data_IF_611588944767
#
_entry.id   IF_611588944767
#
_cell.length_a   1.000
_cell.length_b   1.000
_cell.length_c   1.000
_cell.angle_alpha   90.00
_cell.angle_beta   90.00
_cell.angle_gamma   90.00
#
_symmetry.space_group_name_H-M   'P 1'
#
loop_
_entity.id
_entity.type
_entity.pdbx_description
1 polymer ?
#
# COMPACT_ATOMS: atom_id res chain seq x y z
N UNK A 1 -20.14 4.04 -2.93
CA UNK A 1 -19.34 2.99 -3.60
C UNK A 1 -19.55 2.57 -4.74
N UNK A 2 -21.10 2.67 -5.43
CA UNK A 2 -20.96 2.30 -6.81
C UNK A 2 -20.71 2.98 -8.14
N UNK A 3 -19.82 4.19 -8.15
CA UNK A 3 -19.87 4.80 -9.00
C UNK A 3 -18.16 4.74 -9.53
N UNK A 4 -17.52 3.93 -8.56
CA UNK A 4 -16.10 3.55 -9.03
C UNK A 4 -15.79 2.73 -9.91
N UNK A 5 -16.86 1.87 -9.96
CA UNK A 5 -16.91 0.60 -11.08
C UNK A 5 -17.18 0.88 -12.34
N UNK A 6 -17.97 2.06 -12.11
CA UNK A 6 -18.29 2.89 -13.72
C UNK A 6 -17.30 3.29 -14.38
N UNK A 7 -16.17 3.85 -13.87
CA UNK A 7 -15.46 4.56 -14.80
C UNK A 7 -13.87 3.63 -15.71
N UNK A 8 -13.69 2.72 -14.74
CA UNK A 8 -12.84 1.37 -15.11
C UNK A 8 -13.54 1.26 -16.58
N UNK A 9 -15.00 0.77 -16.82
CA UNK A 9 -15.33 0.16 -17.92
C UNK A 9 -15.11 0.98 -19.41
N UNK A 10 -14.37 2.23 -19.30
CA UNK A 10 -14.40 2.79 -20.41
C UNK A 10 -13.72 2.76 -21.55
N UNK A 11 -12.35 1.75 -20.92
CA UNK A 11 -11.31 0.65 -21.67
C UNK A 11 -11.58 -0.88 -22.07
N UNK A 12 -12.61 -1.08 -22.73
CA UNK A 12 -13.41 -2.44 -23.18
C UNK A 12 -12.21 -3.38 -23.47
N UNK A 13 -11.87 -3.93 -21.65
CA UNK A 13 -11.34 -5.43 -22.35
C UNK A 13 -12.17 -6.35 -20.80
N UNK A 14 -12.54 -7.18 -20.91
CA UNK A 14 -12.77 -8.72 -19.90
C UNK A 14 -11.64 -8.44 -18.84
N UNK A 15 -11.17 -7.76 -17.91
CA UNK A 15 -10.55 -8.21 -17.23
C UNK A 15 -11.16 -8.81 -15.74
N UNK A 16 -10.89 -9.46 -15.34
CA UNK A 16 -11.62 -10.23 -13.70
C UNK A 16 -11.59 -8.72 -12.76
N UNK A 17 -12.96 -8.75 -12.53
CA UNK A 17 -12.93 -7.46 -11.27
C UNK A 17 -12.70 -7.75 -10.02
N UNK A 18 -11.18 -7.36 -9.66
CA UNK A 18 -10.61 -8.30 -8.20
C UNK A 18 -10.83 -7.13 -7.64
N UNK A 19 -12.07 -6.85 -6.75
CA UNK A 19 -12.27 -6.15 -5.60
C UNK A 19 -11.08 -5.87 -5.03
N UNK A 20 -10.02 -4.44 -4.55
CA UNK A 20 -8.72 -4.61 -4.15
C UNK A 20 -9.35 -4.34 -2.37
N UNK A 21 -10.72 -3.75 -2.13
CA UNK A 21 -10.94 -3.45 -1.19
C UNK A 21 -11.53 -5.02 0.30
N UNK A 22 -11.43 -5.93 -0.84
CA UNK A 22 -11.54 -7.09 -0.21
C UNK A 22 -10.14 -7.80 0.54
N UNK A 23 -9.11 -7.00 0.30
CA UNK A 23 -7.88 -7.29 0.63
C UNK A 23 -7.10 -6.41 1.34
N UNK A 24 -7.95 -5.41 2.07
CA UNK A 24 -7.94 -4.32 3.01
C UNK A 24 -6.97 -3.13 2.11
N UNK A 25 -6.62 -3.29 0.76
CA UNK A 25 -6.66 -1.57 0.28
C UNK A 25 -7.84 -1.09 -0.02
N UNK A 26 -7.61 0.38 0.63
CA UNK A 26 -8.33 1.37 0.87
C UNK A 26 -7.78 2.85 0.47
N UNK A 27 -8.65 3.54 0.38
CA UNK A 27 -8.63 4.99 0.32
C UNK A 27 -7.05 5.32 1.32
N UNK A 28 -5.95 6.20 0.42
CA UNK A 28 -4.71 6.46 1.03
C UNK A 28 -3.59 5.31 1.00
N UNK A 29 -2.67 5.45 1.40
CA UNK A 29 -1.73 4.52 1.02
C UNK A 29 -1.78 3.28 2.26
N UNK A 30 -1.62 1.82 1.06
CA UNK A 30 -1.77 1.06 1.62
C UNK A 30 -0.26 0.03 2.31
N UNK A 31 0.14 -0.09 3.00
CA UNK A 31 1.53 -0.36 2.74
C UNK A 31 1.73 -2.09 2.26
N UNK A 32 2.51 -2.75 1.69
CA UNK A 32 2.49 -3.94 0.99
C UNK A 32 4.31 -4.54 1.19
N UNK A 33 4.72 -5.22 0.60
CA UNK A 33 5.70 -5.37 0.24
C UNK A 33 5.39 -6.24 -1.29
N UNK A 34 5.78 -5.45 -2.49
CA UNK A 34 5.88 -5.71 -3.50
C UNK A 34 6.96 -6.85 -3.69
N UNK A 35 6.38 -7.89 -4.69
CA UNK A 35 7.50 -8.65 -5.30
C UNK A 35 7.07 -8.61 -7.00
N UNK A 36 8.39 -8.25 -7.55
CA UNK A 36 8.64 -8.52 -8.94
C UNK A 36 9.96 -9.19 -9.81
N UNK A 37 10.25 -9.71 -10.89
CA UNK A 37 10.68 -9.89 -11.40
C UNK A 37 10.87 -11.45 -11.47
N UNK A 38 9.69 -12.02 -12.48
CA UNK A 38 9.01 -12.98 -13.05
C UNK A 38 10.40 -14.34 -13.10
N UNK A 39 11.70 -14.02 -13.17
CA UNK A 39 12.90 -14.79 -12.79
C UNK A 39 13.99 -15.19 -11.89
N UNK A 40 14.21 -13.52 -12.06
CA UNK A 40 14.58 -13.29 -10.46
C UNK A 40 14.05 -12.44 -9.75
N UNK A 41 13.72 -12.99 -8.31
CA UNK A 41 12.52 -12.15 -7.75
C UNK A 41 13.41 -11.52 -6.78
N UNK A 42 12.30 -10.30 -6.52
CA UNK A 42 12.89 -9.57 -5.23
C UNK A 42 11.44 -9.22 -4.75
N UNK A 43 11.76 -8.53 -3.99
CA UNK A 43 10.71 -7.78 -2.68
C UNK A 43 11.05 -6.83 -2.32
N UNK A 44 10.15 -5.43 -2.07
CA UNK A 44 10.83 -4.45 -1.62
C UNK A 44 9.72 -3.62 -0.92
N UNK A 45 9.11 -3.12 0.34
CA UNK A 45 8.00 -2.50 0.92
C UNK A 45 7.64 -1.24 -0.16
N UNK A 46 6.42 -1.16 -0.73
CA UNK A 46 5.78 -0.55 -1.55
C UNK A 46 4.62 0.02 -0.95
N UNK A 47 4.00 1.01 -1.28
CA UNK A 47 2.77 1.68 -0.65
C UNK A 47 1.90 1.49 -1.58
N UNK A 48 0.58 1.01 -1.96
CA UNK A 48 -0.18 0.84 -3.15
C UNK A 48 -0.80 2.72 -2.39
N UNK A 49 -1.13 3.09 -3.41
CA UNK A 49 -2.04 4.08 -3.25
C UNK A 49 -3.42 4.42 -4.07
N UNK A 50 -4.47 4.86 -3.57
CA UNK A 50 -5.76 4.86 -3.97
C UNK A 50 -6.38 6.00 -3.14
N UNK A 51 -6.34 6.92 -4.81
CA UNK A 51 -6.64 8.69 -4.30
C UNK A 51 -7.59 8.85 -5.43
N UNK A 52 -8.31 9.70 -5.36
CA UNK A 52 -9.60 10.57 -6.00
C UNK A 52 -9.98 8.93 -7.13
N UNK A 53 -10.29 7.90 -6.44
CA UNK A 53 -10.48 7.20 -7.52
C UNK A 53 -9.40 6.37 -8.65
N UNK A 54 -8.07 7.22 -8.22
CA UNK A 54 -6.78 6.36 -8.64
C UNK A 54 -6.47 5.27 -7.96
N UNK A 55 -6.10 4.43 -8.72
CA UNK A 55 -4.82 2.97 -8.12
C UNK A 55 -3.71 3.46 -8.83
N UNK A 56 -2.13 3.54 -8.00
CA UNK A 56 -1.15 3.28 -8.14
C UNK A 56 -0.01 3.58 -7.57
N UNK A 57 0.90 3.52 -8.19
CA UNK A 57 2.22 3.00 -7.32
C UNK A 57 3.59 4.40 -7.92
N UNK A 58 4.22 4.74 -6.88
CA UNK A 58 4.68 5.51 -6.98
C UNK A 58 6.51 4.50 -6.90
N UNK A 59 7.42 4.35 -7.56
CA UNK A 59 9.04 3.56 -7.17
C UNK A 59 9.56 4.43 -7.92
N UNK A 60 10.84 4.19 -6.66
CA UNK A 60 11.75 5.06 -6.78
C UNK A 60 13.01 5.00 -7.30
N UNK A 61 13.49 5.45 -8.32
CA UNK A 61 14.10 5.11 -9.61
C UNK A 61 15.55 4.62 -9.06
N UNK A 62 16.40 3.62 -9.66
CA UNK A 62 17.38 2.86 -9.56
C UNK A 62 16.92 1.16 -8.51
N UNK A 63 15.67 1.37 -7.97
CA UNK A 63 15.40 0.33 -7.17
C UNK A 63 15.77 -0.82 -8.30
N UNK A 64 15.34 -2.30 -7.29
CA UNK A 64 15.17 -3.42 -8.70
C UNK A 64 13.84 -3.77 -8.55
N UNK A 65 12.99 -3.11 -8.10
CA UNK A 65 11.62 -2.85 -8.15
C UNK A 65 11.06 -2.26 -9.29
N UNK A 66 11.76 -0.49 -9.62
CA UNK A 66 11.24 0.00 -10.81
C UNK A 66 12.41 -0.26 -11.70
N UNK A 67 13.22 -1.26 -11.98
CA UNK A 67 13.68 -1.88 -13.00
C UNK A 67 12.97 -2.93 -13.55
N UNK A 68 12.18 -4.16 -13.13
CA UNK A 68 11.84 -4.97 -12.65
C UNK A 68 10.14 -5.01 -13.60
N UNK A 69 9.76 -3.34 -13.10
CA UNK A 69 8.47 -2.72 -13.43
C UNK A 69 8.54 -1.95 -14.76
N UNK A 70 9.77 -1.57 -15.06
CA UNK A 70 9.90 -1.14 -16.26
C UNK A 70 9.83 -2.19 -17.51
N UNK A 71 10.86 -3.17 -17.01
CA UNK A 71 11.11 -4.42 -18.34
C UNK A 71 9.65 -5.42 -18.04
N UNK A 72 9.25 -5.47 -17.22
CA UNK A 72 8.01 -6.39 -17.36
C UNK A 72 6.72 -6.35 -17.81
N UNK A 73 6.37 -5.16 -17.11
CA UNK A 73 5.26 -4.38 -16.17
C UNK A 73 4.58 -4.70 -15.57
N UNK A 74 4.97 -5.56 -14.89
CA UNK A 74 4.20 -6.71 -14.01
C UNK A 74 4.26 -6.59 -12.49
N UNK A 75 3.64 -6.33 -11.38
CA UNK A 75 4.17 -6.57 -9.84
C UNK A 75 2.99 -7.46 -9.29
N UNK A 76 3.42 -8.40 -7.79
CA UNK A 76 2.68 -8.37 -6.68
C UNK A 76 2.65 -7.89 -5.52
N UNK A 77 1.40 -7.18 -5.14
CA UNK A 77 1.43 -7.04 -3.90
C UNK A 77 1.14 -8.49 -2.70
N UNK A 78 2.20 -8.28 -1.60
CA UNK A 78 1.67 -9.42 -0.90
C UNK A 78 1.43 -8.64 0.53
N UNK A 79 0.16 -8.59 0.57
CA UNK A 79 -0.26 -8.76 2.20
C UNK A 79 -0.05 -9.05 3.12
N UNK A 80 0.99 -8.47 4.28
CA UNK A 80 1.82 -8.92 5.02
C UNK A 80 1.73 -8.06 6.23
N UNK A 81 1.71 -8.58 7.21
CA UNK A 81 1.51 -7.64 9.06
C UNK A 81 2.80 -8.13 9.61
N UNK A 82 3.95 -8.09 9.22
CA UNK A 82 5.04 -8.69 9.80
C UNK A 82 6.08 -7.53 9.51
N UNK A 83 6.64 -6.41 10.63
CA UNK A 83 7.40 -5.38 10.69
C UNK A 83 8.57 -5.90 10.41
N UNK A 84 9.25 -7.21 10.97
CA UNK A 84 10.82 -7.61 10.72
C UNK A 84 10.45 -7.83 9.28
N UNK A 85 9.82 -8.34 8.60
CA UNK A 85 9.99 -8.96 7.20
C UNK A 85 9.95 -7.31 6.25
N UNK A 86 8.88 -6.43 6.74
CA UNK A 86 9.46 -5.08 6.14
C UNK A 86 10.73 -4.36 6.43
N UNK A 87 10.86 -4.47 7.43
CA UNK A 87 12.81 -3.99 7.88
C UNK A 87 13.61 -4.93 6.78
N UNK A 88 13.38 -6.29 6.57
CA UNK A 88 13.97 -7.36 6.29
C UNK A 88 14.07 -6.79 4.14
N UNK A 89 13.18 -7.11 3.65
CA UNK A 89 12.83 -6.79 2.68
C UNK A 89 13.01 -5.07 1.73
N UNK A 90 13.58 -4.51 2.89
CA UNK A 90 14.05 -2.94 2.72
C UNK A 90 15.62 -3.00 2.53
N UNK A 91 16.36 -3.33 3.50
CA UNK A 91 17.45 -3.45 3.34
C UNK A 91 18.28 -5.07 2.85
N UNK A 92 17.69 -5.72 2.63
CA UNK A 92 18.44 -7.16 2.25
C UNK A 92 17.52 -7.56 1.25
N UNK A 93 18.15 -8.49 0.13
CA UNK A 93 17.71 -9.45 -0.57
C UNK A 93 17.20 -10.82 -0.17
N UNK A 94 15.79 -10.76 -0.55
CA UNK A 94 14.99 -11.83 0.33
C UNK A 94 15.82 -13.22 -0.55
N UNK A 95 16.00 -14.54 0.32
CA UNK A 95 16.07 -15.57 -0.60
C UNK A 95 15.58 -15.95 -1.43
N UNK A 96 15.52 -17.19 -2.26
CA UNK A 96 14.84 -17.79 -3.58
C UNK A 96 13.52 -18.92 -2.40
N UNK A 97 13.54 -19.43 -1.29
CA UNK A 97 13.11 -20.07 -0.64
C UNK A 97 11.53 -19.20 0.50
N UNK A 98 11.94 -17.91 0.06
CA UNK A 98 10.91 -17.38 0.79
C UNK A 98 9.78 -16.82 -0.08
N UNK A 99 9.78 -17.24 -1.39
CA UNK A 99 9.00 -17.01 -2.38
C UNK A 99 8.49 -18.56 -2.59
N UNK A 100 6.92 -17.62 -3.16
CA UNK A 100 6.20 -19.28 -4.30
C UNK A 100 5.87 -18.34 -4.89
N UNK A 101 4.85 -19.34 -6.18
CA UNK A 101 4.79 -19.10 -7.06
C UNK A 101 3.75 -19.17 -7.70
N UNK A 102 2.71 -18.00 -8.30
CA UNK A 102 0.99 -18.33 -8.92
C UNK A 102 0.94 -17.85 -10.08
N UNK A 103 0.42 -19.07 -11.25
CA UNK A 103 0.32 -18.89 -12.58
C UNK A 103 -0.87 -17.93 -12.72
N UNK A 104 -0.35 -16.82 -13.52
CA UNK A 104 -1.67 -16.57 -13.89
C UNK A 104 -1.53 -15.52 -15.21
N UNK A 105 -2.46 -15.66 -16.19
CA UNK A 105 -1.93 -15.28 -17.80
C UNK A 105 -1.08 -15.42 -18.62
N UNK A 106 -0.87 -17.21 -17.79
CA UNK A 106 0.58 -18.04 -18.54
C UNK A 106 2.37 -17.51 -18.06
N UNK A 107 2.27 -16.64 -16.96
CA UNK A 107 3.12 -15.57 -16.24
C UNK A 107 3.34 -16.67 -14.83
N UNK A 108 4.22 -16.94 -14.39
CA UNK A 108 4.26 -17.00 -12.90
C UNK A 108 5.05 -16.22 -12.28
N UNK A 109 4.43 -15.33 -11.44
CA UNK A 109 4.34 -14.49 -10.65
C UNK A 109 4.82 -14.92 -8.85
N UNK A 110 5.64 -14.31 -8.47
CA UNK A 110 6.89 -14.64 -7.30
C UNK A 110 5.54 -13.79 -6.13
N UNK A 111 5.36 -14.63 -4.97
CA UNK A 111 4.43 -14.41 -4.03
C UNK A 111 5.12 -14.54 -2.85
N UNK A 112 5.51 -13.76 -1.41
CA UNK A 112 5.94 -14.16 -0.36
C UNK A 112 5.61 -15.52 -0.11
N UNK A 113 6.00 -16.06 0.60
CA UNK A 113 5.17 -17.47 1.36
C UNK A 113 4.70 -16.67 2.60
N UNK A 114 4.95 -15.77 3.17
CA UNK A 114 4.56 -15.38 4.52
C UNK A 114 3.17 -14.72 3.98
N UNK A 115 2.78 -14.05 2.93
CA UNK A 115 1.75 -13.54 2.70
C UNK A 115 0.25 -14.26 2.93
N UNK A 116 -0.51 -13.18 3.85
CA UNK A 116 -2.13 -13.51 4.17
C UNK A 116 -2.64 -13.47 2.87
N UNK A 117 -2.66 -12.57 2.22
CA UNK A 117 -3.37 -12.38 0.62
C UNK A 117 -1.94 -11.69 -0.35
N UNK A 118 -2.45 -11.65 -1.27
CA UNK A 118 -1.88 -11.24 -2.56
C UNK A 118 -2.40 -10.64 -3.89
N UNK A 119 -2.33 -9.81 -4.78
CA UNK A 119 -2.73 -9.14 -5.40
C UNK A 119 -1.70 -8.85 -6.59
N UNK A 120 -2.19 -9.09 -8.19
CA UNK A 120 -0.92 -9.36 -8.86
C UNK A 120 -1.72 -8.23 -10.18
N UNK A 121 -0.87 -6.91 -10.35
CA UNK A 121 -1.23 -5.72 -10.68
C UNK A 121 -0.14 -5.81 -12.31
N UNK A 122 -1.12 -5.35 -13.45
CA UNK A 122 -0.23 -4.72 -14.36
C UNK A 122 -0.07 -3.43 -14.31
N UNK A 123 1.15 -3.01 -14.55
CA UNK A 123 1.35 -1.39 -14.21
C UNK A 123 0.92 -1.34 -15.87
N UNK A 124 0.44 0.10 -15.41
CA UNK A 124 -0.06 0.90 -17.30
C UNK A 124 0.20 2.74 -16.72
N UNK A 125 0.25 3.37 -17.99
CA UNK A 125 0.21 4.53 -18.02
C UNK A 125 1.30 5.07 -17.16
N UNK A 126 2.66 4.60 -17.54
CA UNK A 126 3.61 4.77 -16.94
C UNK A 126 4.65 6.11 -17.39
N UNK A 127 4.63 6.55 -16.25
CA UNK A 127 5.24 8.10 -15.85
C UNK A 127 6.58 7.61 -15.50
N UNK A 128 7.79 7.74 -16.12
CA UNK A 128 9.25 7.73 -15.50
C UNK A 128 9.33 9.63 -15.54
N UNK A 129 10.40 10.06 -14.59
CA UNK A 129 10.92 10.94 -14.12
C UNK A 129 12.00 10.41 -13.51
N UNK A 130 12.98 12.07 -13.54
CA UNK A 130 14.70 12.07 -13.19
C UNK A 130 14.16 11.24 -11.93
N UNK A 131 13.54 11.21 -10.99
CA UNK A 131 13.41 10.32 -9.22
C UNK A 131 12.45 9.25 -9.10
N UNK A 132 11.56 9.18 -10.01
CA UNK A 132 10.53 8.21 -9.43
C UNK A 132 10.26 7.45 -10.56
N UNK A 133 9.43 6.83 -11.21
CA UNK A 133 8.30 5.97 -11.58
C UNK A 133 7.16 5.90 -10.94
N UNK A 134 6.12 6.44 -11.53
CA UNK A 134 4.38 6.58 -11.23
C UNK A 134 3.44 5.48 -12.29
N UNK A 135 2.89 4.21 -12.06
CA UNK A 135 2.29 3.70 -12.77
C UNK A 135 1.06 3.27 -12.43
N UNK A 136 -0.31 3.40 -13.20
CA UNK A 136 -1.29 3.17 -13.04
C UNK A 136 -1.26 1.79 -12.67
N UNK A 137 -2.41 0.96 -11.85
CA UNK A 137 -2.26 -0.22 -11.45
C UNK A 137 -3.86 -0.96 -12.04
N UNK A 138 -3.56 -1.87 -12.52
CA UNK A 138 -4.80 -2.75 -12.96
C UNK A 138 -4.73 -3.89 -12.07
N UNK A 139 -5.14 -4.66 -11.27
CA UNK A 139 -5.34 -5.58 -10.78
C UNK A 139 -6.14 -7.06 -11.78
N UNK A 140 -5.27 -7.95 -11.94
CA UNK A 140 -5.39 -9.07 -12.57
C UNK A 140 -5.93 -10.40 -12.38
N UNK A 141 -5.05 -10.29 -10.86
CA UNK A 141 -5.34 -11.64 -10.26
C UNK A 141 -5.57 -11.38 -8.78
N UNK A 142 -6.24 -12.00 -7.89
CA UNK A 142 -5.76 -11.92 -6.76
C UNK A 142 -6.00 -13.25 -5.63
N UNK A 143 -5.26 -13.75 -4.82
CA UNK A 143 -5.21 -15.00 -3.64
C UNK A 143 -5.64 -14.69 -2.58
N UNK A 144 -6.08 -15.58 -1.69
CA UNK A 144 -5.61 -15.41 -0.29
C UNK A 144 -4.42 -17.03 0.18
N UNK A 145 -3.81 -16.91 1.15
CA UNK A 145 -3.01 -18.07 0.91
C UNK A 145 -4.00 -18.70 2.11
N UNK A 146 -4.05 -20.09 2.29
CA UNK A 146 -5.33 -20.59 3.17
C UNK A 146 -5.31 -20.67 4.70
N UNK A 147 -3.32 -21.08 4.81
CA UNK A 147 -2.49 -21.46 5.51
C UNK A 147 -2.88 -19.74 7.09
N UNK A 148 -2.86 -18.63 6.15
CA UNK A 148 -2.84 -17.22 6.96
C UNK A 148 -4.18 -16.43 6.48
N UNK A 149 -5.23 -17.01 6.34
CA UNK A 149 -6.17 -16.33 6.10
C UNK A 149 -7.23 -15.53 7.35
N UNK A 150 -6.45 -15.94 8.22
CA UNK A 150 -7.57 -15.40 9.41
C UNK A 150 -7.40 -14.04 9.83
N UNK A 151 -6.48 -13.13 9.54
CA UNK A 151 -6.15 -11.91 9.59
C UNK A 151 -5.74 -10.89 8.60
N UNK A 152 -6.89 -10.05 7.76
CA UNK A 152 -6.00 -9.16 6.40
C UNK A 152 -5.85 -8.08 6.94
N UNK A 153 -4.92 -7.78 7.54
CA UNK A 153 -4.35 -6.31 7.82
C UNK A 153 -3.39 -5.92 6.83
N UNK A 154 -3.67 -4.67 6.50
CA UNK A 154 -2.95 -3.93 5.48
C UNK A 154 -2.77 -2.47 6.57
N UNK A 155 -1.26 -2.40 6.51
CA UNK A 155 -0.56 -1.42 7.71
C UNK A 155 -0.98 -0.08 7.01
N UNK A 156 -1.66 0.56 7.31
CA UNK A 156 -2.01 2.55 6.78
C UNK A 156 -1.48 3.20 7.55
N UNK A 157 -0.30 4.06 6.92
CA UNK A 157 0.35 5.09 7.74
C UNK A 157 -0.67 6.25 7.98
N UNK A 158 -1.71 6.31 7.47
CA UNK A 158 -2.47 7.82 7.49
C UNK A 158 -3.34 7.38 9.02
N UNK A 159 -4.22 5.74 9.33
CA UNK A 159 -4.90 5.69 10.32
C UNK A 159 -4.07 5.23 11.63
N UNK A 160 -2.62 4.94 11.29
CA UNK A 160 -1.39 5.34 12.82
C UNK A 160 -0.99 5.96 12.98
N UNK A 161 -0.93 7.38 12.07
CA UNK A 161 -0.92 9.06 12.75
C UNK A 161 -1.82 9.17 13.11
N UNK A 162 -3.22 9.24 13.05
CA UNK A 162 -4.20 9.53 13.79
C UNK A 162 -4.03 9.12 15.44
N UNK A 163 -3.87 7.48 14.88
CA UNK A 163 -3.60 6.99 16.52
C UNK A 163 -2.63 7.77 17.21
N UNK A 164 -1.17 7.73 16.96
CA UNK A 164 -0.41 8.46 17.62
C UNK A 164 -1.03 9.99 17.95
N UNK A 165 -1.86 10.82 16.96
CA UNK A 165 -1.76 12.22 17.35
C UNK A 165 -2.78 12.25 18.10
N UNK A 166 -3.51 11.40 18.41
CA UNK A 166 -4.39 11.27 19.60
C UNK A 166 -4.45 10.90 21.03
N UNK A 167 -3.39 9.82 21.02
CA UNK A 167 -2.62 9.66 22.14
C UNK A 167 -1.67 10.86 22.76
N UNK A 168 -0.95 11.65 21.50
CA UNK A 168 -0.36 12.95 22.21
C UNK A 168 -1.53 14.38 22.08
N UNK A 169 -2.61 14.02 22.18
CA UNK A 169 -3.89 14.78 22.18
C UNK A 169 -4.12 15.00 23.93
N UNK A 170 -4.48 13.53 24.12
CA UNK A 170 -4.55 13.21 25.90
C UNK A 170 -3.34 13.49 26.54
N UNK A 171 -2.00 13.37 26.28
CA UNK A 171 -0.96 13.78 26.92
C UNK A 171 -0.86 15.57 27.13
N UNK A 172 -1.06 16.22 25.89
CA UNK A 172 -1.48 17.68 26.47
C UNK A 172 -2.24 18.14 27.34
N UNK A 173 -3.55 17.40 26.84
CA UNK A 173 -4.76 18.28 27.94
C UNK A 173 -4.42 17.19 29.58
N UNK A 174 -3.79 16.36 29.83
CA UNK A 174 -2.85 16.47 31.19
C UNK A 174 -2.07 17.11 31.49
N UNK A 175 -1.17 17.38 30.76
CA UNK A 175 0.27 18.02 31.20
C UNK A 175 0.33 19.59 30.64
N UNK A 176 -0.49 20.01 29.64
CA UNK A 176 -0.34 21.66 29.09
C UNK A 176 1.17 21.86 28.19
N UNK A 177 2.01 20.48 28.04
CA UNK A 177 2.90 20.48 27.64
C UNK A 177 3.48 20.57 26.18
N UNK A 178 3.58 21.83 25.46
CA UNK A 178 3.36 22.31 23.81
C UNK A 178 4.67 21.43 23.09
N UNK A 179 5.23 20.25 24.28
CA UNK A 179 6.17 19.40 22.55
C UNK A 179 4.81 18.34 22.11
N UNK A 180 3.86 18.09 23.11
CA UNK A 180 2.66 17.43 22.31
C UNK A 180 1.94 17.78 21.15
N UNK A 181 1.91 19.88 20.95
CA UNK A 181 1.13 20.18 20.03
C UNK A 181 2.42 20.02 19.00
N UNK A 182 3.71 19.96 18.94
CA UNK A 182 4.01 19.67 17.80
C UNK A 182 4.54 18.26 17.38
N UNK A 183 4.33 17.20 18.27
CA UNK A 183 4.04 15.93 17.27
C UNK A 183 2.51 15.96 16.85
N UNK A 184 1.96 16.25 17.87
CA UNK A 184 0.07 16.29 16.80
C UNK A 184 0.60 16.89 15.31
N UNK A 185 0.98 17.93 15.10
CA UNK A 185 1.17 18.55 14.09
C UNK A 185 1.82 17.81 13.09
N UNK A 186 3.07 17.40 13.77
CA UNK A 186 4.05 16.11 12.74
C UNK A 186 2.93 14.92 12.12
N UNK A 187 1.93 14.45 12.99
CA UNK A 187 1.17 13.31 13.17
C UNK A 187 -0.10 13.82 11.90
N UNK A 188 -0.53 15.33 11.91
CA UNK A 188 -1.43 15.65 11.39
C UNK A 188 -1.38 15.67 10.17
N UNK A 189 0.36 16.43 9.40
CA UNK A 189 0.86 16.45 8.35
C UNK A 189 0.75 15.06 7.16
N UNK A 190 1.63 13.65 8.73
CA UNK A 190 1.28 12.23 8.42
C UNK A 190 -0.22 11.87 7.57
N UNK A 191 -0.77 11.95 8.15
CA UNK A 191 -2.18 11.88 8.30
C UNK A 191 -3.13 12.32 6.84
N UNK A 192 -2.78 13.77 7.11
CA UNK A 192 -3.46 14.22 5.43
C UNK A 192 -2.63 13.90 3.85
N UNK A 193 -1.04 13.40 4.48
CA UNK A 193 -0.38 12.92 3.22
C UNK A 193 -0.84 11.56 3.10
N UNK A 194 -1.02 10.66 3.73
CA UNK A 194 -0.92 9.21 3.65
C UNK A 194 -2.57 8.49 4.30
N UNK A 195 -3.55 9.37 4.28
CA UNK A 195 -4.72 8.94 5.12
C UNK A 195 -5.62 9.32 4.02
N UNK A 196 -7.19 8.75 4.28
CA UNK A 196 -8.18 8.95 3.73
C UNK A 196 -9.50 9.98 3.82
N UNK A 197 -10.13 10.19 3.19
CA UNK A 197 -11.18 11.13 3.68
C UNK A 197 -11.49 11.29 5.76
N UNK A 198 -11.43 9.85 5.80
CA UNK A 198 -11.92 9.30 7.57
C UNK A 198 -10.81 9.47 7.62
N UNK A 199 -9.56 9.44 7.27
CA UNK A 199 -8.22 10.42 8.55
C UNK A 199 -8.32 12.13 8.71
N UNK A 200 -8.81 12.41 7.50
CA UNK A 200 -9.11 13.64 7.54
C UNK A 200 -10.12 13.94 8.33
N UNK A 201 -11.13 13.61 8.19
CA UNK A 201 -12.46 14.08 9.31
C UNK A 201 -11.84 13.75 10.25
N UNK A 202 -11.25 13.25 11.17
CA UNK A 202 -10.66 12.00 12.43
C UNK A 202 -9.96 13.32 12.99
N UNK A 203 -8.74 13.94 12.11
CA UNK A 203 -7.76 14.84 12.55
C UNK A 203 -8.41 16.20 12.67
N UNK A 204 -9.60 16.57 11.82
CA UNK A 204 -10.58 17.46 11.81
C UNK A 204 -10.98 17.86 12.83
N UNK A 205 -11.84 16.51 13.57
CA UNK A 205 -12.43 16.34 14.85
C UNK A 205 -11.63 16.75 16.49
N UNK A 206 -10.25 16.05 15.79
CA UNK A 206 -8.80 16.62 17.28
C UNK A 206 -8.63 17.59 17.45
N UNK A 207 -8.74 18.43 16.63
CA UNK A 207 -8.13 19.91 16.57
C UNK A 207 -9.32 20.76 17.34
N UNK A 208 -10.82 20.41 16.50
CA UNK A 208 -11.79 20.65 17.20
C UNK A 208 -11.83 20.56 18.68
N UNK A 209 -11.16 19.64 18.98
CA UNK A 209 -11.58 18.89 20.40
C UNK A 209 -9.97 19.70 21.91
N UNK A 210 -9.06 20.12 20.94
CA UNK A 210 -7.82 20.93 21.08
C UNK A 210 -8.23 22.20 21.81
N UNK A 211 -9.59 22.80 20.91
CA UNK A 211 -9.62 24.08 20.69
C UNK A 211 -10.12 24.45 22.02
N UNK A 212 -10.99 23.46 22.57
CA UNK A 212 -11.82 23.66 23.54
C UNK A 212 -10.86 23.91 24.65
#
# INVERSE_FOLDING_TARGET
>A
MTKLLSEYTKYGSKFSTVDISTFGILEGISETIVSTGLEYPNAAPIGIIVRDGRLFVRLFRGSHTWANVLKEGYMAANIIYNPLLFVRSTFFDLEPPEFDYVTAHRLKFPILKEAAAWIIFKCISVINTDQSLIADLIPMNAGFNEMNKMNILVPNRGFNAVLEATVHATRYQLSGDKKYLKLIQHYANLASKCGGENEKRAMKLLHEVLER
#
